data_IF_975533747753
#
_entry.id   IF_975533747753
#
_cell.length_a   1.000
_cell.length_b   1.000
_cell.length_c   1.000
_cell.angle_alpha   90.00
_cell.angle_beta   90.00
_cell.angle_gamma   90.00
#
_symmetry.space_group_name_H-M   'P 1'
#
loop_
_entity.id
_entity.type
_entity.pdbx_description
1 polymer ?
#
# COMPACT_ATOMS: atom_id res chain seq x y z
N UNK A 1 10.01 3.25 7.13
CA UNK A 1 10.12 4.04 8.04
C UNK A 1 11.06 4.79 8.69
N UNK A 2 11.76 4.28 9.37
CA UNK A 2 13.07 4.30 10.55
C UNK A 2 13.90 5.32 9.42
N UNK A 3 14.33 5.08 8.06
CA UNK A 3 15.28 5.75 6.98
C UNK A 3 14.19 7.09 6.88
N UNK A 4 13.10 6.79 6.05
CA UNK A 4 12.94 8.18 5.85
C UNK A 4 12.70 9.09 6.98
N UNK A 5 12.19 8.78 8.19
CA UNK A 5 12.54 9.70 9.56
C UNK A 5 13.56 10.12 9.83
N UNK A 6 14.82 9.58 9.70
CA UNK A 6 15.86 9.59 9.93
C UNK A 6 16.41 11.15 9.21
N UNK A 7 16.64 10.94 7.80
CA UNK A 7 16.93 11.39 6.77
C UNK A 7 16.11 12.95 7.19
N UNK A 8 14.76 12.72 7.28
CA UNK A 8 13.91 14.18 7.58
C UNK A 8 14.79 14.71 8.46
N UNK A 9 14.71 14.74 9.70
CA UNK A 9 15.29 14.98 10.85
C UNK A 9 16.58 15.03 11.18
N UNK A 10 17.44 15.08 10.05
CA UNK A 10 18.65 15.27 10.38
C UNK A 10 19.04 16.54 9.44
N UNK A 11 18.40 17.78 9.54
CA UNK A 11 18.78 18.31 7.72
C UNK A 11 19.83 19.19 7.97
N UNK A 12 20.75 18.95 9.00
CA UNK A 12 22.29 19.60 8.45
C UNK A 12 23.15 18.28 8.13
N UNK A 13 23.14 16.93 8.15
CA UNK A 13 24.12 16.23 7.80
C UNK A 13 23.28 14.86 6.78
N UNK A 14 21.84 14.09 7.08
CA UNK A 14 21.75 13.12 6.22
C UNK A 14 21.02 13.98 5.40
N UNK A 15 20.27 14.80 4.89
CA UNK A 15 19.14 15.55 4.37
C UNK A 15 20.10 16.27 3.21
N UNK A 16 21.04 17.02 3.59
CA UNK A 16 21.76 17.35 2.28
C UNK A 16 23.11 16.45 1.54
N UNK A 17 23.16 15.45 2.45
CA UNK A 17 23.66 14.10 1.42
C UNK A 17 23.11 13.49 0.58
N UNK A 18 21.78 13.05 1.13
CA UNK A 18 20.51 12.91 0.43
C UNK A 18 20.68 13.84 -0.71
N UNK A 19 20.04 15.07 -0.53
CA UNK A 19 20.39 15.69 -2.29
C UNK A 19 20.88 15.54 -2.85
N UNK A 20 22.30 15.80 -2.70
CA UNK A 20 23.36 15.67 -3.24
C UNK A 20 23.63 14.34 -4.00
N UNK A 21 23.04 13.19 -3.24
CA UNK A 21 22.99 11.40 -3.76
C UNK A 21 21.60 11.99 -4.90
N UNK A 22 20.75 12.39 -4.63
CA UNK A 22 19.41 12.23 -5.50
C UNK A 22 19.40 13.29 -6.94
N UNK A 23 21.00 14.37 -6.93
CA UNK A 23 21.01 15.32 -8.00
C UNK A 23 22.20 14.54 -8.86
N UNK A 24 21.44 15.12 -10.38
CA UNK A 24 21.45 14.35 -11.66
C UNK A 24 20.80 13.12 -11.60
N UNK A 25 19.91 12.72 -10.66
CA UNK A 25 19.10 11.37 -11.12
C UNK A 25 17.54 11.99 -11.43
N UNK A 26 17.02 11.11 -12.25
CA UNK A 26 15.43 11.47 -12.02
C UNK A 26 14.84 11.59 -10.93
N UNK A 27 15.43 11.37 -9.31
CA UNK A 27 14.19 11.75 -8.60
C UNK A 27 14.79 12.94 -7.70
N UNK A 28 15.89 13.84 -8.59
CA UNK A 28 16.36 15.09 -8.05
C UNK A 28 14.79 16.16 -7.48
N UNK A 29 15.51 16.19 -5.91
CA UNK A 29 14.63 17.32 -4.99
C UNK A 29 13.81 16.19 -4.69
N UNK A 30 13.16 15.19 -5.27
CA UNK A 30 12.33 14.04 -4.16
C UNK A 30 12.98 13.28 -2.83
N UNK A 31 11.94 13.54 -1.54
CA UNK A 31 12.77 12.95 -0.55
C UNK A 31 11.63 11.57 -0.44
N UNK A 32 12.04 10.83 0.21
CA UNK A 32 11.36 9.41 0.65
C UNK A 32 10.24 9.82 1.84
N UNK A 33 9.08 9.40 1.06
CA UNK A 33 8.17 9.90 1.79
C UNK A 33 7.77 9.48 3.13
N UNK A 34 7.46 10.21 4.16
CA UNK A 34 6.91 9.84 5.46
C UNK A 34 5.84 8.78 5.79
N UNK A 35 6.05 7.58 6.63
CA UNK A 35 4.78 7.01 7.17
C UNK A 35 4.28 7.69 7.96
N UNK A 36 2.75 8.29 7.64
CA UNK A 36 1.71 8.99 8.77
C UNK A 36 0.50 8.03 9.14
N UNK A 37 0.82 7.61 10.47
CA UNK A 37 0.14 6.81 11.09
C UNK A 37 -1.73 6.93 10.83
N UNK A 38 -2.37 8.67 10.71
CA UNK A 38 -3.29 8.82 10.72
C UNK A 38 -3.60 8.80 9.26
N UNK A 39 -2.99 9.04 8.33
CA UNK A 39 -3.15 8.27 6.53
C UNK A 39 -2.93 7.30 6.11
N UNK A 40 -3.59 6.57 6.13
CA UNK A 40 -3.93 5.27 5.75
C UNK A 40 -3.22 4.47 4.34
N UNK A 41 -3.03 5.97 3.38
CA UNK A 41 -2.40 5.55 2.26
C UNK A 41 -0.67 6.06 2.27
N UNK A 42 0.15 6.84 3.15
CA UNK A 42 1.43 6.62 3.18
C UNK A 42 2.21 5.45 3.46
N UNK A 43 1.32 4.38 4.22
CA UNK A 43 2.51 3.53 4.30
C UNK A 43 2.88 2.57 3.03
N UNK A 44 1.76 2.39 1.97
CA UNK A 44 1.75 2.41 0.56
C UNK A 44 2.49 3.16 -0.54
N UNK A 45 2.56 4.69 -0.22
CA UNK A 45 2.93 5.80 -0.96
C UNK A 45 4.79 5.38 -0.50
N UNK A 46 5.09 5.64 0.29
CA UNK A 46 6.62 5.27 1.10
C UNK A 46 6.68 4.14 0.48
N UNK A 47 6.44 2.92 0.66
CA UNK A 47 7.17 1.55 -0.02
C UNK A 47 7.23 1.58 -1.32
N UNK A 48 6.46 2.05 -2.09
CA UNK A 48 6.19 2.75 -3.56
C UNK A 48 7.73 3.21 -3.93
N UNK A 49 7.31 4.64 -3.49
CA UNK A 49 8.77 5.55 -3.48
C UNK A 49 9.99 5.00 -3.28
N UNK A 50 9.98 3.96 -1.74
CA UNK A 50 11.43 3.55 -1.55
C UNK A 50 11.62 2.70 -2.26
N UNK A 51 10.87 1.44 -2.97
CA UNK A 51 11.25 1.03 -3.89
C UNK A 51 11.59 1.07 -5.19
N UNK A 52 11.12 1.94 -5.80
CA UNK A 52 11.02 3.39 -6.85
C UNK A 52 12.86 3.70 -6.95
N UNK A 53 13.32 3.90 -5.78
CA UNK A 53 14.70 4.83 -5.44
C UNK A 53 15.77 3.96 -4.71
N UNK A 54 15.26 2.19 -5.27
CA UNK A 54 16.37 1.43 -4.68
C UNK A 54 17.64 1.21 -4.52
N UNK A 55 17.99 1.37 -5.83
CA UNK A 55 19.26 2.12 -5.88
C UNK A 55 20.18 3.38 -4.83
N UNK A 56 19.69 4.36 -5.39
CA UNK A 56 19.60 5.66 -4.34
C UNK A 56 19.48 5.24 -2.82
N UNK A 57 19.10 4.29 -2.20
CA UNK A 57 18.63 4.03 -0.79
C UNK A 57 19.71 2.96 -0.91
N UNK A 58 20.29 1.87 -1.21
CA UNK A 58 21.41 1.24 -0.79
C UNK A 58 22.21 1.62 -0.74
N UNK A 59 22.92 2.82 -2.42
CA UNK A 59 23.75 3.40 -2.13
C UNK A 59 24.40 4.64 -0.54
N UNK A 60 23.02 5.20 -0.61
CA UNK A 60 23.15 5.96 0.84
C UNK A 60 23.25 5.31 2.24
N UNK A 61 23.00 3.80 2.25
CA UNK A 61 22.54 3.26 3.11
C UNK A 61 24.19 2.57 3.51
N UNK A 62 24.65 1.47 2.31
CA UNK A 62 26.17 1.42 2.09
C UNK A 62 27.09 2.43 2.91
N UNK A 63 26.75 3.61 2.50
CA UNK A 63 27.76 4.79 2.97
C UNK A 63 27.98 5.09 4.35
N UNK A 64 29.40 4.13 4.87
CA UNK A 64 29.59 4.22 6.26
C UNK A 64 29.50 5.65 6.73
N UNK A 65 29.96 6.29 6.14
CA UNK A 65 29.24 8.17 6.98
C UNK A 65 28.36 8.50 7.27
N UNK A 66 27.16 7.74 7.15
CA UNK A 66 25.71 7.71 7.20
C UNK A 66 25.49 7.19 8.57
N UNK A 67 25.94 6.15 8.82
CA UNK A 67 25.61 5.54 10.01
C UNK A 67 24.42 4.89 9.73
N UNK A 68 23.78 4.30 8.92
CA UNK A 68 22.72 3.61 8.33
C UNK A 68 22.74 2.04 7.77
N UNK A 69 23.83 1.73 8.13
CA UNK A 69 24.32 0.29 7.67
C UNK A 69 23.10 -0.76 7.92
N UNK A 70 23.31 -0.49 9.36
CA UNK A 70 21.91 -1.56 9.77
C UNK A 70 20.54 -1.54 9.74
N UNK A 71 20.42 -0.73 8.30
CA UNK A 71 18.81 -0.82 7.85
C UNK A 71 19.25 -1.25 6.04
N UNK A 72 20.51 -1.49 5.90
CA UNK A 72 20.87 -2.43 4.59
C UNK A 72 19.74 -3.76 5.09
N UNK A 73 19.31 -3.67 3.55
CA UNK A 73 18.26 -4.99 3.29
C UNK A 73 18.45 -5.54 2.40
N UNK A 74 18.27 -7.08 3.13
CA UNK A 74 18.75 -8.27 1.73
C UNK A 74 18.01 -8.21 0.89
N UNK A 75 18.16 -9.34 -0.11
CA UNK A 75 17.37 -8.94 -1.30
C UNK A 75 16.24 -9.79 -0.92
N UNK A 76 16.02 -10.77 -0.28
CA UNK A 76 15.02 -11.48 0.42
C UNK A 76 13.80 -10.52 1.11
N UNK A 77 14.22 -9.58 1.63
CA UNK A 77 13.39 -8.56 1.97
C UNK A 77 12.91 -7.58 1.36
N UNK A 78 13.91 -7.01 0.04
CA UNK A 78 13.51 -6.47 -1.06
C UNK A 78 12.26 -7.29 -1.80
N UNK A 79 12.31 -8.37 -1.80
CA UNK A 79 11.11 -9.40 -2.08
C UNK A 79 10.01 -9.37 -1.69
N UNK A 80 10.24 -9.07 -0.09
CA UNK A 80 8.78 -8.75 0.71
C UNK A 80 8.28 -7.32 1.16
N UNK A 81 9.14 -6.58 0.47
CA UNK A 81 8.45 -4.90 0.25
C UNK A 81 7.76 -4.58 -0.87
N UNK A 82 8.20 -5.37 -2.30
CA UNK A 82 7.33 -5.61 -3.14
C UNK A 82 6.32 -6.19 -3.24
N UNK A 83 6.17 -7.37 -2.63
CA UNK A 83 4.99 -7.98 -1.98
C UNK A 83 4.24 -7.57 -1.29
N UNK A 84 4.69 -6.65 -0.38
CA UNK A 84 3.85 -5.45 0.46
C UNK A 84 3.17 -4.65 -0.75
N UNK A 85 3.67 -4.30 -1.52
CA UNK A 85 3.10 -3.30 -2.70
C UNK A 85 2.45 -3.56 -3.58
N UNK A 86 2.50 -4.86 -3.53
CA UNK A 86 1.80 -5.99 -4.91
C UNK A 86 0.35 -5.69 -3.99
N UNK A 87 -0.14 -6.28 -2.87
CA UNK A 87 -1.15 -6.52 -2.06
C UNK A 87 -2.02 -5.06 -1.18
N UNK A 88 -0.89 -4.44 -0.57
CA UNK A 88 -1.45 -2.66 -0.26
C UNK A 88 -2.37 -2.25 -1.38
N UNK A 89 -1.60 -2.49 -2.91
CA UNK A 89 -2.19 -1.41 -4.06
C UNK A 89 -3.90 -1.37 -4.06
N UNK A 90 -4.37 -2.57 -4.18
CA UNK A 90 -5.92 -3.37 -4.39
C UNK A 90 -6.49 -1.95 -3.06
N UNK A 91 -6.22 -1.82 -1.97
CA UNK A 91 -6.74 -0.88 -0.64
C UNK A 91 -6.60 0.47 -1.11
N UNK A 92 -5.15 0.69 -1.34
CA UNK A 92 -4.52 2.10 -2.32
C UNK A 92 -5.81 2.68 -3.33
N UNK A 93 -5.89 1.59 -4.31
CA UNK A 93 -6.47 2.06 -5.00
C UNK A 93 -8.24 2.23 -4.98
N UNK A 94 -8.64 1.52 -4.18
CA UNK A 94 -10.05 1.01 -3.58
C UNK A 94 -10.24 3.07 -2.50
N UNK A 95 -8.95 3.04 -1.69
CA UNK A 95 -9.19 4.15 -1.09
C UNK A 95 -9.16 5.70 -1.98
N UNK A 96 -8.29 5.84 -2.90
CA UNK A 96 -8.57 7.37 -3.96
C UNK A 96 -9.51 7.14 -4.68
N UNK A 97 -10.37 5.82 -5.09
CA UNK A 97 -11.48 5.62 -5.45
C UNK A 97 -12.20 6.71 -4.65
N UNK A 98 -12.84 5.71 -3.64
CA UNK A 98 -13.69 6.32 -2.34
C UNK A 98 -13.69 7.80 -1.78
N UNK A 99 -11.99 8.51 -1.70
CA UNK A 99 -11.97 10.19 -1.45
C UNK A 99 -11.97 10.58 -3.20
N UNK A 100 -12.55 10.58 -3.92
CA UNK A 100 -12.90 11.04 -5.07
C UNK A 100 -14.60 11.30 -4.73
N UNK A 101 -15.09 12.90 -5.39
CA UNK A 101 -16.23 13.13 -5.38
C UNK A 101 -17.17 12.20 -6.61
N UNK A 102 -16.48 11.08 -7.26
CA UNK A 102 -17.91 10.34 -8.01
C UNK A 102 -18.69 9.03 -7.33
N UNK A 103 -17.62 8.75 -6.20
CA UNK A 103 -18.19 7.25 -5.62
C UNK A 103 -19.58 7.02 -5.60
N UNK A 104 -20.39 6.72 -5.48
CA UNK A 104 -21.43 6.16 -4.88
C UNK A 104 -21.91 5.14 -4.68
N UNK A 105 -23.25 5.25 -3.45
CA UNK A 105 -22.93 3.86 -2.57
C UNK A 105 -22.89 2.31 -2.94
N UNK A 106 -23.47 2.23 -4.15
CA UNK A 106 -23.64 0.99 -5.43
C UNK A 106 -22.21 0.60 -5.43
N UNK A 107 -20.86 1.35 -5.66
CA UNK A 107 -19.73 1.17 -5.78
C UNK A 107 -19.30 0.11 -4.64
N UNK A 108 -19.90 0.73 -3.42
CA UNK A 108 -19.20 -0.17 -1.50
C UNK A 108 -19.27 -1.80 -2.06
N UNK A 109 -20.20 -2.34 -2.83
CA UNK A 109 -20.33 -3.81 -2.78
C UNK A 109 -18.90 -4.19 -3.43
N UNK A 110 -19.36 -3.93 -5.25
CA UNK A 110 -18.10 -4.60 -5.91
C UNK A 110 -16.96 -4.06 -6.04
N UNK A 111 -16.17 -3.10 -4.75
CA UNK A 111 -15.11 -2.80 -4.83
C UNK A 111 -14.75 -3.71 -3.26
N UNK A 112 -15.83 -3.95 -2.43
CA UNK A 112 -15.07 -5.14 -1.73
C UNK A 112 -15.26 -6.63 -1.66
N UNK A 113 -16.10 -6.53 -3.17
CA UNK A 113 -15.42 -7.87 -3.91
C UNK A 113 -13.90 -8.25 -4.48
N UNK A 114 -13.87 -7.27 -4.87
CA UNK A 114 -12.41 -6.96 -5.94
C UNK A 114 -11.43 -7.35 -5.15
N UNK A 115 -11.60 -5.94 -3.82
CA UNK A 115 -10.49 -6.50 -2.56
C UNK A 115 -10.72 -7.66 -2.35
N UNK A 116 -11.82 -8.44 -1.80
CA UNK A 116 -12.04 -10.09 -1.73
C UNK A 116 -11.60 -11.21 -2.45
N UNK A 117 -11.24 -10.63 -3.76
CA UNK A 117 -11.08 -11.59 -4.86
C UNK A 117 -9.16 -10.78 -4.96
N UNK A 118 -8.89 -10.18 -4.60
CA UNK A 118 -7.50 -9.79 -4.77
C UNK A 118 -6.79 -11.08 -3.27
N UNK A 119 -7.30 -10.35 -2.69
CA UNK A 119 -7.11 -10.91 -1.19
C UNK A 119 -6.34 -12.78 -1.06
N UNK A 120 -8.15 -13.31 -1.93
CA UNK A 120 -7.88 -14.67 -2.44
C UNK A 120 -7.07 -15.24 -3.40
N UNK A 121 -6.73 -14.78 -4.09
CA UNK A 121 -5.60 -14.72 -5.20
C UNK A 121 -4.22 -14.93 -4.68
N UNK A 122 -4.11 -13.71 -4.03
CA UNK A 122 -2.89 -13.74 -3.17
C UNK A 122 -2.55 -14.72 -2.38
N UNK A 123 -3.70 -15.37 -1.92
CA UNK A 123 -2.95 -16.28 -0.40
C UNK A 123 -3.28 -17.55 -1.38
N UNK A 124 -3.79 -17.90 -2.62
CA UNK A 124 -3.45 -18.86 -3.37
C UNK A 124 -2.15 -18.90 -3.62
N UNK A 125 -1.64 -17.73 -4.43
CA UNK A 125 -0.09 -17.66 -5.19
C UNK A 125 0.79 -18.20 -3.96
N UNK A 126 1.46 -18.71 -4.02
CA UNK A 126 2.55 -19.23 -3.46
C UNK A 126 4.03 -19.17 -3.62
N UNK A 127 3.99 -18.83 -5.35
CA UNK A 127 5.15 -18.43 -5.60
C UNK A 127 5.31 -17.18 -5.47
N UNK A 128 4.50 -16.04 -5.68
CA UNK A 128 4.70 -14.96 -5.66
C UNK A 128 5.09 -14.01 -4.28
N UNK A 129 4.18 -14.66 -3.36
CA UNK A 129 3.85 -13.86 -1.71
C UNK A 129 4.44 -15.23 -0.75
N UNK A 130 5.40 -14.24 0.34
CA UNK A 130 5.81 -15.10 1.24
C UNK A 130 5.01 -15.54 2.23
N UNK A 131 5.09 -16.82 2.96
CA UNK A 131 4.61 -17.10 4.15
C UNK A 131 3.86 -16.05 4.83
N UNK A 132 4.71 -15.29 5.49
CA UNK A 132 3.92 -13.79 6.77
C UNK A 132 2.74 -13.07 6.01
N UNK A 133 2.94 -13.08 4.14
CA UNK A 133 1.96 -12.00 3.56
C UNK A 133 0.88 -12.83 3.67
N UNK A 134 0.67 -14.28 2.97
CA UNK A 134 -0.32 -15.03 2.51
C UNK A 134 -1.16 -15.12 3.76
N UNK A 135 -0.35 -14.98 5.49
CA UNK A 135 -1.14 -15.18 6.46
C UNK A 135 -1.66 -13.60 7.00
N UNK A 136 -1.11 -12.72 6.69
CA UNK A 136 -1.84 -11.14 6.57
C UNK A 136 -2.98 -10.98 6.23
N UNK A 137 -2.90 -11.21 4.37
CA UNK A 137 -3.81 -11.73 3.81
C UNK A 137 -5.44 -12.65 4.35
N UNK A 138 -4.81 -13.54 4.90
CA UNK A 138 -5.80 -14.40 5.60
C UNK A 138 -6.59 -13.41 6.60
N UNK A 139 -5.95 -12.98 7.70
CA UNK A 139 -6.69 -11.93 8.15
C UNK A 139 -7.03 -10.80 7.54
N UNK A 140 -6.28 -10.16 6.79
CA UNK A 140 -7.80 -9.30 5.80
C UNK A 140 -8.74 -9.59 5.73
N UNK A 141 -9.16 -10.56 4.99
CA UNK A 141 -10.09 -11.56 4.79
C UNK A 141 -10.91 -11.87 6.16
N UNK A 142 -10.15 -12.27 7.00
CA UNK A 142 -11.69 -12.35 8.17
C UNK A 142 -11.88 -10.58 8.95
N UNK A 143 -11.23 -9.77 8.78
CA UNK A 143 -11.21 -8.38 9.10
C UNK A 143 -12.81 -8.30 7.88
N UNK A 144 -12.26 -8.11 6.36
CA UNK A 144 -13.41 -8.21 5.74
C UNK A 144 -14.47 -8.61 5.41
N UNK A 145 -14.74 -9.93 6.01
CA UNK A 145 -15.93 -10.52 6.25
C UNK A 145 -16.48 -10.31 7.20
N UNK A 146 -16.43 -9.65 8.26
CA UNK A 146 -16.78 -8.78 9.34
C UNK A 146 -17.29 -7.53 8.68
N UNK A 147 -16.58 -7.13 7.87
CA UNK A 147 -17.29 -6.07 7.04
C UNK A 147 -19.15 -6.14 6.76
N UNK A 148 -18.98 -7.43 5.63
CA UNK A 148 -19.58 -7.89 4.62
C UNK A 148 -20.97 -8.18 5.76
N UNK A 149 -20.59 -8.76 6.84
CA UNK A 149 -21.66 -9.23 7.82
C UNK A 149 -22.59 -8.37 8.13
N UNK A 150 -21.73 -7.20 8.41
CA UNK A 150 -22.27 -5.91 8.62
C UNK A 150 -22.83 -5.23 7.30
N UNK A 151 -22.40 -5.03 6.41
CA UNK A 151 -23.41 -4.48 5.24
C UNK A 151 -24.40 -5.03 4.40
N UNK A 152 -24.74 -6.27 5.43
CA UNK A 152 -25.58 -7.12 4.52
C UNK A 152 -27.07 -7.17 5.49
N UNK A 153 -26.42 -6.88 7.35
CA UNK A 153 -27.89 -6.26 7.84
C UNK A 153 -28.08 -5.12 7.54
N UNK A 154 -27.47 -3.91 7.02
CA UNK A 154 -28.08 -3.03 6.34
C UNK A 154 -28.56 -3.08 4.55
N UNK A 155 -30.19 -2.75 4.76
CA UNK A 155 -30.64 -2.60 3.42
C UNK A 155 -30.23 -1.38 2.74
N UNK A 156 -29.96 -0.18 3.05
CA UNK A 156 -28.96 1.06 2.09
C UNK A 156 -27.74 0.42 1.06
N UNK A 157 -27.13 -0.31 1.36
CA UNK A 157 -26.15 -1.00 0.17
C UNK A 157 -27.04 -1.96 -0.89
N UNK A 158 -27.73 -2.99 -0.91
CA UNK A 158 -28.46 -3.60 -1.40
C UNK A 158 -29.56 -2.74 -2.48
N UNK A 159 -30.13 -1.85 -1.53
CA UNK A 159 -31.49 -1.07 -2.78
C UNK A 159 -30.54 -0.28 -3.35
N UNK A 160 -29.12 0.77 -3.09
CA UNK A 160 -28.66 1.24 -3.74
C UNK A 160 -27.96 0.43 -4.94
N UNK A 161 -27.07 -0.83 -4.86
CA UNK A 161 -27.26 -1.73 -5.74
C UNK A 161 -28.13 -2.13 -6.51
N UNK A 162 -29.69 -2.37 -6.39
CA UNK A 162 -31.15 -2.34 -7.18
C UNK A 162 -31.46 -1.51 -7.90
N UNK A 163 -30.76 -0.09 -7.31
CA UNK A 163 -31.27 1.20 -8.35
C UNK A 163 -30.61 1.50 -9.13
N UNK A 164 -29.04 1.00 -9.37
CA UNK A 164 -28.12 1.34 -10.20
C UNK A 164 -28.56 0.47 -11.38
N UNK A 165 -28.35 1.36 -12.42
CA UNK A 165 -28.79 0.88 -14.07
C UNK A 165 -28.35 -0.35 -14.29
N UNK A 166 -27.07 -0.47 -13.80
CA UNK A 166 -26.16 -1.23 -14.80
C UNK A 166 -26.15 -2.51 -13.51
N UNK A 167 -26.61 -2.60 -12.37
CA UNK A 167 -26.58 -4.05 -11.67
C UNK A 167 -28.32 -4.29 -11.58
N UNK A 168 -28.82 -3.72 -10.88
CA UNK A 168 -30.53 -4.05 -10.58
C UNK A 168 -30.36 -5.59 -9.73
N UNK A 169 -31.00 -6.23 -10.04
CA UNK A 169 -31.19 -7.64 -9.34
C UNK A 169 -30.34 -8.67 -9.93
N UNK A 170 -29.63 -8.22 -11.29
CA UNK A 170 -28.57 -9.21 -11.69
C UNK A 170 -27.43 -9.56 -10.99
N UNK A 171 -27.50 -8.38 -10.51
CA UNK A 171 -25.76 -8.50 -9.59
C UNK A 171 -25.95 -9.85 -8.75
N UNK A 172 -26.62 -9.91 -7.78
CA UNK A 172 -27.68 -11.02 -6.50
C UNK A 172 -27.97 -11.97 -7.17
N UNK A 173 -27.79 -12.60 -8.21
CA UNK A 173 -28.14 -14.09 -9.05
C UNK A 173 -26.54 -14.62 -8.68
#
# INVERSE_FOLDING_TARGET
>A
RRISFKIINSPTLLLPRWHELTAGTAFENRILPHNIATQWNSTYDMLKSFSEMKDLANKFLDSTSNGLAAYILSNEEWEAVDGLIFVLKILKDATKFFSSNSPNIAAVIPAMDQINEAFATGIVNEQELSAPLRHALSIGKQTLNKYYQLMDTSHIYRIAMILHPSFKLEYFK
#
